data_IF_752158379284
#
_entry.id   IF_752158379284
#
_cell.length_a   1.000
_cell.length_b   1.000
_cell.length_c   1.000
_cell.angle_alpha   90.00
_cell.angle_beta   90.00
_cell.angle_gamma   90.00
#
_symmetry.space_group_name_H-M   'P 1'
#
loop_
_entity.id
_entity.type
_entity.pdbx_description
1 polymer ?
#
# COMPACT_ATOMS: atom_id res chain seq x y z
N UNK A 1 12.52 14.19 10.01
CA UNK A 1 12.23 13.32 8.56
C UNK A 1 11.05 12.97 8.60
N UNK A 2 10.21 13.24 7.14
CA UNK A 2 8.97 12.83 7.64
C UNK A 2 8.77 10.98 6.76
N UNK A 3 8.59 10.38 7.06
CA UNK A 3 8.10 8.67 6.38
C UNK A 3 6.75 8.95 5.87
N UNK A 4 6.88 8.32 4.53
CA UNK A 4 5.63 8.27 3.92
C UNK A 4 4.74 7.01 3.44
N UNK A 5 3.88 6.61 3.94
CA UNK A 5 3.45 4.98 3.73
C UNK A 5 2.77 5.22 1.99
N UNK A 6 3.01 6.21 1.33
CA UNK A 6 2.58 6.13 -0.01
C UNK A 6 3.48 7.25 -0.86
N UNK A 7 4.55 6.96 -1.72
CA UNK A 7 5.15 7.86 -2.12
C UNK A 7 4.17 8.09 -3.46
N UNK A 8 4.06 9.92 -4.08
CA UNK A 8 3.68 9.97 -5.14
C UNK A 8 5.07 10.31 -6.47
N UNK A 9 4.85 9.31 -7.60
CA UNK A 9 5.78 9.78 -8.21
C UNK A 9 5.09 10.31 -9.86
N UNK A 10 6.13 11.70 -9.59
CA UNK A 10 5.71 12.75 -11.35
C UNK A 10 6.32 11.96 -12.68
N UNK A 11 5.41 11.35 -13.14
CA UNK A 11 5.55 11.15 -14.30
C UNK A 11 5.38 12.09 -15.81
N UNK A 12 6.00 12.23 -16.67
CA UNK A 12 6.17 13.13 -17.57
C UNK A 12 6.61 12.26 -19.01
N UNK A 13 5.75 12.99 -20.24
CA UNK A 13 6.22 12.00 -21.17
C UNK A 13 7.79 12.70 -22.39
N UNK A 14 8.42 13.18 -21.48
CA UNK A 14 9.86 13.34 -22.14
C UNK A 14 9.98 14.58 -23.54
N UNK A 15 8.29 15.23 -23.61
CA UNK A 15 8.53 16.13 -24.65
C UNK A 15 8.13 17.10 -24.34
N UNK A 16 8.68 18.36 -25.20
CA UNK A 16 8.42 19.60 -25.10
C UNK A 16 7.17 20.44 -25.01
N UNK A 17 6.58 21.56 -24.94
CA UNK A 17 5.65 22.46 -24.90
C UNK A 17 5.65 22.38 -26.48
N UNK A 18 4.40 22.31 -26.68
CA UNK A 18 3.01 22.10 -26.50
C UNK A 18 2.60 20.56 -25.94
N UNK A 19 3.49 19.60 -26.51
CA UNK A 19 3.02 18.39 -26.14
C UNK A 19 3.58 17.62 -24.97
N UNK A 20 3.93 18.48 -24.23
CA UNK A 20 4.15 17.98 -22.93
C UNK A 20 2.87 17.79 -21.85
N UNK A 21 3.00 16.54 -21.44
CA UNK A 21 2.24 15.83 -20.58
C UNK A 21 3.10 15.58 -19.25
N UNK A 22 1.91 15.73 -17.95
CA UNK A 22 2.65 14.33 -17.10
C UNK A 22 1.20 13.67 -16.09
N UNK A 23 1.64 13.25 -15.24
CA UNK A 23 0.68 12.57 -14.34
C UNK A 23 1.76 12.29 -13.21
N UNK A 24 0.89 12.15 -12.06
CA UNK A 24 1.33 11.43 -10.69
C UNK A 24 0.53 9.72 -10.57
N UNK A 25 1.38 9.42 -10.15
CA UNK A 25 1.73 8.08 -9.77
C UNK A 25 1.39 7.88 -8.23
N UNK A 26 0.27 7.53 -7.28
CA UNK A 26 0.57 7.37 -5.61
C UNK A 26 0.89 5.84 -5.89
N UNK A 27 1.91 5.60 -5.12
CA UNK A 27 2.19 4.20 -5.10
C UNK A 27 3.03 3.95 -3.07
N UNK A 28 1.34 3.01 -3.10
CA UNK A 28 1.63 2.66 -1.68
C UNK A 28 2.13 1.08 -1.89
N UNK A 29 2.37 0.67 -0.57
CA UNK A 29 2.76 -0.81 -0.53
C UNK A 29 1.90 -1.79 -1.95
N UNK A 30 2.23 -2.43 -2.59
CA UNK A 30 1.62 -3.34 -3.22
C UNK A 30 0.71 -4.83 -2.93
N UNK A 31 1.17 -5.20 -1.59
CA UNK A 31 0.31 -5.82 -0.74
C UNK A 31 0.51 -7.30 -1.70
N UNK A 32 1.49 -7.70 -2.41
CA UNK A 32 1.86 -8.74 -3.26
C UNK A 32 1.04 -10.17 -3.11
N UNK A 33 0.53 -10.94 -3.99
CA UNK A 33 -0.67 -12.16 -3.79
C UNK A 33 0.49 -13.27 -4.44
N UNK A 34 1.65 -12.92 -4.85
CA UNK A 34 2.19 -14.12 -5.45
C UNK A 34 2.23 -15.85 -4.74
N UNK A 35 1.53 -16.90 -5.31
CA UNK A 35 1.27 -18.29 -5.01
C UNK A 35 2.25 -18.90 -4.01
N UNK A 36 4.04 -18.17 -4.39
CA UNK A 36 5.26 -18.40 -3.74
C UNK A 36 5.83 -17.08 -2.47
N UNK A 37 4.90 -16.74 -1.82
CA UNK A 37 4.83 -15.48 -1.04
C UNK A 37 5.22 -14.09 -1.55
N UNK A 38 4.31 -12.75 -1.03
CA UNK A 38 5.40 -11.73 -1.03
C UNK A 38 7.04 -11.65 -0.88
N UNK A 39 7.71 -11.50 -1.66
CA UNK A 39 8.85 -11.07 -1.28
C UNK A 39 9.65 -10.49 -0.38
N UNK A 40 8.89 -9.88 0.41
CA UNK A 40 9.29 -9.10 1.62
C UNK A 40 8.46 -9.92 2.72
N UNK A 41 7.62 -11.18 2.56
CA UNK A 41 7.30 -12.04 3.19
C UNK A 41 8.56 -13.32 3.59
N UNK A 42 8.66 -13.62 2.27
CA UNK A 42 9.82 -14.86 2.53
C UNK A 42 11.01 -14.05 3.05
N UNK A 43 11.57 -13.19 2.70
CA UNK A 43 12.94 -12.89 3.50
C UNK A 43 13.07 -12.34 5.08
N UNK A 44 11.78 -12.44 5.46
CA UNK A 44 11.84 -11.80 7.15
C UNK A 44 12.02 -13.25 8.05
N UNK A 45 12.75 -13.05 8.55
CA UNK A 45 13.98 -13.90 9.11
C UNK A 45 13.09 -14.78 10.97
N UNK A 46 11.62 -13.39 11.35
CA UNK A 46 11.23 -13.28 12.18
C UNK A 46 10.18 -13.40 12.22
N UNK A 47 9.39 -13.75 10.86
CA UNK A 47 7.82 -13.48 10.76
C UNK A 47 7.20 -12.24 11.12
N UNK A 48 8.17 -10.93 11.17
CA UNK A 48 7.47 -10.15 11.78
C UNK A 48 6.70 -9.31 10.40
N UNK A 49 6.99 -9.85 9.24
CA UNK A 49 6.31 -9.40 8.11
C UNK A 49 5.39 -10.86 7.65
N UNK A 50 3.99 -10.94 7.39
CA UNK A 50 3.15 -11.95 7.07
C UNK A 50 1.95 -11.35 6.47
N UNK A 51 1.33 -12.06 5.60
CA UNK A 51 0.37 -12.05 4.75
C UNK A 51 -1.05 -12.72 5.56
N UNK A 52 -1.99 -12.22 5.31
CA UNK A 52 -3.44 -12.43 6.63
C UNK A 52 -3.77 -13.51 4.75
N UNK A 53 -4.17 -14.22 5.25
CA UNK A 53 -4.70 -16.03 4.38
C UNK A 53 -6.21 -15.21 4.05
N UNK A 54 -6.96 -14.71 5.17
CA UNK A 54 -8.56 -14.33 5.03
C UNK A 54 -8.99 -13.25 4.14
N UNK A 55 -8.04 -12.36 4.84
CA UNK A 55 -7.93 -10.68 3.44
C UNK A 55 -7.17 -10.20 2.11
N UNK A 56 -6.17 -11.61 2.51
CA UNK A 56 -4.33 -11.09 1.61
C UNK A 56 -3.63 -10.38 1.51
N UNK A 57 -3.76 -9.24 3.07
CA UNK A 57 -3.18 -8.20 3.76
C UNK A 57 -2.10 -8.32 4.10
N UNK A 58 -0.65 -7.66 3.26
CA UNK A 58 0.68 -7.99 4.15
C UNK A 58 0.67 -7.32 4.84
N UNK A 59 0.82 -7.59 6.20
CA UNK A 59 0.68 -6.94 7.48
C UNK A 59 2.11 -6.58 8.25
N UNK A 60 2.51 -5.85 9.26
CA UNK A 60 3.54 -5.94 9.71
C UNK A 60 3.46 -6.11 11.36
N UNK A 61 4.28 -7.07 11.94
CA UNK A 61 4.23 -6.92 13.54
C UNK A 61 5.34 -6.39 14.22
N UNK A 62 5.06 -5.10 14.42
CA UNK A 62 5.73 -3.94 14.52
C UNK A 62 6.77 -4.82 16.07
N UNK A 63 6.38 -5.53 17.17
CA UNK A 63 7.26 -5.99 18.48
C UNK A 63 8.48 -7.00 17.74
N UNK A 64 7.86 -7.70 16.36
CA UNK A 64 8.87 -9.09 16.34
C UNK A 64 9.71 -8.40 15.38
N UNK A 65 9.64 -7.16 14.69
CA UNK A 65 10.94 -6.75 14.07
C UNK A 65 12.09 -6.44 14.74
N UNK A 66 13.10 -7.03 14.21
CA UNK A 66 14.65 -6.88 14.49
C UNK A 66 15.50 -5.72 13.66
N UNK A 67 14.64 -5.14 12.57
CA UNK A 67 15.32 -4.05 11.94
C UNK A 67 16.40 -4.83 11.13
N UNK A 68 16.41 -5.66 10.65
CA UNK A 68 17.15 -6.19 9.89
C UNK A 68 17.35 -5.72 8.52
N UNK A 69 16.24 -5.13 7.88
CA UNK A 69 15.99 -4.29 6.58
C UNK A 69 15.76 -4.97 5.60
N UNK A 70 16.07 -6.52 5.41
CA UNK A 70 16.08 -7.72 4.54
C UNK A 70 15.25 -6.87 3.58
N UNK A 71 13.39 -7.15 3.89
CA UNK A 71 12.67 -6.63 3.43
C UNK A 71 12.19 -5.34 2.44
N UNK A 72 13.13 -4.68 2.62
CA UNK A 72 13.00 -3.28 1.96
C UNK A 72 14.27 -3.41 1.00
N UNK A 73 15.09 -4.28 0.86
CA UNK A 73 15.87 -4.72 -0.04
C UNK A 73 14.70 -5.69 -0.89
N UNK A 74 14.15 -6.61 -0.69
CA UNK A 74 13.54 -7.60 -1.15
C UNK A 74 12.33 -6.68 -2.23
N UNK A 75 12.17 -5.75 -1.46
CA UNK A 75 10.73 -4.96 -2.53
C UNK A 75 10.83 -4.05 -3.77
N UNK A 76 10.60 -5.36 -4.67
CA UNK A 76 10.89 -4.21 -6.07
C UNK A 76 9.97 -3.00 -6.31
N UNK A 77 9.38 -2.48 -5.48
CA UNK A 77 8.23 -1.52 -5.37
C UNK A 77 8.96 0.29 -4.23
N UNK A 78 10.02 -0.51 -3.37
CA UNK A 78 10.47 0.53 -2.41
C UNK A 78 9.61 1.07 -1.58
N UNK A 79 8.03 0.04 -1.36
CA UNK A 79 7.39 0.75 -0.22
C UNK A 79 7.30 0.61 1.04
N UNK A 80 9.02 0.35 1.36
CA UNK A 80 9.16 0.25 2.72
C UNK A 80 9.93 1.22 3.30
N UNK A 81 9.80 1.88 4.47
CA UNK A 81 10.83 2.81 5.06
C UNK A 81 11.18 1.72 6.45
N UNK A 82 12.61 2.41 7.28
CA UNK A 82 12.80 2.22 8.23
C UNK A 82 13.11 3.87 9.39
N UNK A 83 13.51 3.25 10.48
CA UNK A 83 12.85 3.85 11.49
C UNK A 83 14.47 3.94 12.11
N UNK A 84 15.27 5.26 11.57
CA UNK A 84 16.06 5.21 12.01
C UNK A 84 16.19 6.38 13.64
N UNK A 85 15.39 6.90 13.56
CA UNK A 85 14.96 7.56 14.89
C UNK A 85 13.65 7.47 15.66
N UNK A 86 13.60 8.15 16.85
CA UNK A 86 12.79 7.52 17.64
C UNK A 86 11.61 8.86 17.62
N UNK A 87 10.05 8.47 17.00
CA UNK A 87 9.29 9.76 16.61
C UNK A 87 9.19 10.60 17.95
N UNK A 88 9.52 12.03 17.49
CA UNK A 88 9.43 13.02 18.60
C UNK A 88 8.34 14.23 17.64
N UNK A 89 7.26 14.63 18.32
CA UNK A 89 6.32 15.28 17.71
C UNK A 89 6.28 16.73 18.57
N UNK A 90 6.13 18.00 18.32
CA UNK A 90 6.19 19.59 18.53
C UNK A 90 4.77 19.28 19.15
N UNK A 91 4.77 20.20 20.72
CA UNK A 91 3.63 20.25 21.18
C UNK A 91 3.13 21.55 19.94
N UNK A 92 1.64 21.60 19.30
CA UNK A 92 0.21 20.56 19.77
C UNK A 92 0.27 19.52 19.10
N UNK A 93 0.73 19.23 18.21
CA UNK A 93 1.23 18.20 17.08
C UNK A 93 0.66 16.60 17.65
N UNK A 94 1.28 16.39 18.59
CA UNK A 94 0.90 15.44 19.78
C UNK A 94 -0.34 15.38 20.13
N UNK A 95 -1.32 16.39 20.41
CA UNK A 95 -2.82 16.03 20.43
C UNK A 95 -3.43 15.59 18.84
N UNK A 96 -3.24 15.50 17.89
CA UNK A 96 -3.52 14.91 16.54
C UNK A 96 -3.03 13.90 16.37
N UNK A 97 -2.13 12.59 17.02
CA UNK A 97 -2.32 11.70 17.09
C UNK A 97 -3.40 10.78 16.91
N UNK A 98 -3.39 10.28 15.64
CA UNK A 98 -4.67 9.11 16.04
C UNK A 98 -4.52 8.33 17.13
N UNK A 99 -5.45 8.06 18.06
CA UNK A 99 -5.67 7.22 19.61
C UNK A 99 -5.39 5.54 18.95
N UNK A 100 -6.04 5.63 17.98
CA UNK A 100 -6.02 3.91 17.12
C UNK A 100 -4.91 3.48 16.70
N UNK A 101 -3.98 4.46 16.69
CA UNK A 101 -2.44 3.64 15.59
C UNK A 101 -1.54 4.23 16.85
N UNK A 102 -0.63 3.26 17.16
CA UNK A 102 0.55 3.25 18.24
C UNK A 102 1.36 3.87 17.16
N UNK A 103 2.75 5.19 17.88
CA UNK A 103 3.56 5.50 17.11
C UNK A 103 4.46 4.34 17.37
N UNK A 104 5.55 4.14 16.08
CA UNK A 104 6.07 3.29 15.69
C UNK A 104 7.85 3.52 16.25
N UNK A 105 8.62 2.63 17.16
CA UNK A 105 9.66 3.03 17.85
C UNK A 105 10.64 3.22 16.65
N UNK A 106 12.04 3.45 17.01
CA UNK A 106 13.13 3.16 16.01
C UNK A 106 13.55 2.02 16.23
N UNK A 107 14.15 1.41 15.09
CA UNK A 107 14.97 0.05 14.91
C UNK A 107 13.66 -0.85 14.08
N UNK A 108 12.38 -0.53 13.45
CA UNK A 108 11.01 -1.14 12.71
C UNK A 108 11.56 -0.87 11.61
N UNK A 109 10.58 -1.76 10.56
CA UNK A 109 10.49 -1.51 9.26
C UNK A 109 8.33 -1.07 9.62
N UNK A 110 8.63 0.06 8.56
CA UNK A 110 7.22 0.54 8.28
C UNK A 110 6.62 0.29 6.21
N UNK A 111 5.18 0.40 6.70
CA UNK A 111 5.00 0.47 4.92
C UNK A 111 3.41 0.99 5.68
N UNK A 112 2.56 1.08 4.18
CA UNK A 112 1.17 0.93 4.24
C UNK A 112 0.91 -0.52 4.54
N UNK A 113 -0.36 -0.56 5.46
CA UNK A 113 -1.23 -1.43 5.96
C UNK A 113 -2.87 -1.58 5.56
N UNK A 114 -2.90 -0.82 4.33
CA UNK A 114 -4.50 -0.86 3.87
C UNK A 114 -4.93 -0.43 5.10
N UNK A 115 -4.85 0.35 6.02
CA UNK A 115 -5.53 0.52 7.33
C UNK A 115 -5.80 -0.11 8.01
N UNK A 116 -5.07 -1.43 8.32
CA UNK A 116 -5.81 -2.68 8.83
C UNK A 116 -6.06 -2.34 10.42
N UNK A 117 -6.00 -1.69 10.88
CA UNK A 117 -6.57 -0.53 12.06
C UNK A 117 -8.10 -0.61 12.04
N UNK A 118 -8.56 0.11 10.77
CA UNK A 118 -9.78 0.10 10.58
C UNK A 118 -10.91 -1.04 10.73
N UNK A 119 -9.66 -1.86 9.40
CA UNK A 119 -10.44 -3.25 9.34
C UNK A 119 -10.50 -4.06 10.56
N UNK A 120 -9.80 -4.18 11.64
CA UNK A 120 -9.53 -4.60 13.26
C UNK A 120 -11.04 -4.18 13.66
N UNK A 121 -11.21 -2.77 13.63
CA UNK A 121 -12.52 -2.17 14.11
C UNK A 121 -13.74 -1.81 13.73
N UNK A 122 -13.92 -2.63 12.61
CA UNK A 122 -15.05 -2.90 11.65
C UNK A 122 -15.15 -4.52 11.92
N UNK A 123 -14.73 -5.18 12.41
CA UNK A 123 -14.51 -6.60 12.72
C UNK A 123 -15.00 -6.96 13.97
N UNK A 124 -14.88 -5.89 15.14
CA UNK A 124 -14.85 -5.98 15.99
C UNK A 124 -16.86 -5.42 16.63
N UNK A 125 -16.80 -4.36 15.53
CA UNK A 125 -18.54 -4.07 15.63
C UNK A 125 -18.53 -4.84 14.72
N UNK A 126 -18.91 -5.21 13.85
CA UNK A 126 -19.33 -6.64 12.99
C UNK A 126 -19.69 -7.75 14.97
N UNK A 127 -18.82 -8.34 15.55
CA UNK A 127 -18.88 -9.53 16.58
C UNK A 127 -20.15 -8.71 17.17
N UNK A 128 -19.83 -7.52 17.87
CA UNK A 128 -20.83 -6.88 18.88
C UNK A 128 -21.81 -6.96 18.01
N UNK A 129 -22.53 -6.70 16.96
CA UNK A 129 -23.62 -6.65 16.12
C UNK A 129 -24.19 -7.85 16.00
N UNK A 130 -23.68 -9.11 16.14
CA UNK A 130 -24.23 -10.05 15.94
C UNK A 130 -23.73 -10.65 14.25
N UNK A 131 -23.35 -9.60 13.46
CA UNK A 131 -22.63 -10.32 11.88
C UNK A 131 -21.64 -10.43 11.91
N UNK A 132 -21.53 -11.45 10.55
CA UNK A 132 -19.97 -12.21 10.22
C UNK A 132 -18.95 -11.11 10.22
N UNK A 133 -17.89 -10.95 11.11
CA UNK A 133 -17.03 -10.19 11.11
C UNK A 133 -16.23 -10.39 9.51
N UNK A 134 -16.19 -11.41 9.33
CA UNK A 134 -15.09 -11.73 7.78
C UNK A 134 -16.28 -11.14 6.87
N UNK A 135 -17.16 -10.87 6.58
CA UNK A 135 -17.66 -9.95 5.65
C UNK A 135 -17.92 -8.11 6.45
N UNK A 136 -17.09 -8.00 7.36
CA UNK A 136 -16.93 -6.29 7.86
C UNK A 136 -16.38 -5.87 6.48
N UNK A 137 -16.94 -4.36 6.08
CA UNK A 137 -16.40 -3.87 5.28
C UNK A 137 -16.05 -2.31 5.97
N UNK A 138 -14.93 -2.06 5.04
CA UNK A 138 -14.43 -0.39 5.59
C UNK A 138 -13.71 -0.19 4.45
N UNK A 139 -13.28 1.68 4.96
CA UNK A 139 -12.79 2.13 3.37
C UNK A 139 -11.23 2.60 4.18
N UNK A 140 -9.94 2.78 3.09
CA UNK A 140 -8.87 3.60 3.28
C UNK A 140 -8.88 4.71 3.94
N UNK A 141 -7.89 5.04 4.57
CA UNK A 141 -7.90 6.66 4.75
C UNK A 141 -8.02 7.74 3.88
N UNK A 142 -6.81 6.82 2.35
CA UNK A 142 -6.47 7.69 1.39
C UNK A 142 -7.83 8.13 0.55
N UNK A 143 -8.44 6.93 0.68
CA UNK A 143 -9.99 6.69 -0.30
C UNK A 143 -10.95 7.57 0.65
N UNK A 144 -10.89 7.45 1.74
CA UNK A 144 -12.17 8.65 2.02
C UNK A 144 -11.53 10.30 1.79
N UNK A 145 -10.17 10.35 2.20
CA UNK A 145 -9.68 11.56 1.86
C UNK A 145 -9.54 12.37 0.58
N UNK A 146 -9.65 11.56 -0.52
CA UNK A 146 -10.04 11.49 -1.88
C UNK A 146 -10.72 12.16 -2.42
N UNK A 147 -11.08 13.72 -2.40
CA UNK A 147 -12.31 14.61 -3.11
C UNK A 147 -12.47 14.08 -4.20
N UNK A 148 -11.36 13.94 -5.14
CA UNK A 148 -11.96 13.36 -6.98
C UNK A 148 -12.70 11.81 -6.76
N UNK A 149 -12.24 11.26 -5.66
CA UNK A 149 -12.87 9.63 -5.62
C UNK A 149 -12.12 9.00 -6.80
N UNK A 150 -10.79 9.13 -6.91
CA UNK A 150 -9.83 8.73 -7.85
C UNK A 150 -9.46 7.24 -6.95
N UNK A 151 -9.48 7.11 -6.01
CA UNK A 151 -9.04 6.08 -5.17
C UNK A 151 -10.00 5.01 -5.01
N UNK A 152 -10.07 3.60 -5.19
CA UNK A 152 -11.31 2.82 -4.83
C UNK A 152 -10.32 1.31 -4.34
N UNK A 153 -11.08 1.26 -2.87
CA UNK A 153 -10.81 -0.14 -1.83
C UNK A 153 -11.83 -0.49 -1.82
N UNK A 154 -11.36 -2.42 -2.15
CA UNK A 154 -12.92 -3.09 -1.91
C UNK A 154 -11.71 -4.66 -1.75
N UNK A 155 -12.67 -5.74 -1.81
CA UNK A 155 -12.44 -7.31 -1.93
C UNK A 155 -12.31 -7.15 -3.51
N UNK A 156 -11.21 -7.75 -3.90
CA UNK A 156 -11.09 -8.17 -5.35
C UNK A 156 -11.84 -9.56 -5.79
N UNK A 157 -11.73 -10.60 -4.50
CA UNK A 157 -12.70 -11.60 -4.71
C UNK A 157 -14.00 -11.83 -4.81
N UNK A 158 -14.57 -10.35 -4.08
CA UNK A 158 -16.37 -10.53 -4.43
C UNK A 158 -16.54 -9.63 -6.18
N UNK A 159 -17.28 -10.68 -7.13
CA UNK A 159 -17.31 -10.32 -7.98
C UNK A 159 -17.91 -8.94 -8.13
N UNK A 160 -19.21 -8.12 -6.95
CA UNK A 160 -20.16 -7.65 -7.03
C UNK A 160 -19.30 -5.91 -6.53
N UNK A 161 -17.93 -6.28 -6.34
CA UNK A 161 -17.41 -5.18 -5.27
C UNK A 161 -16.49 -3.74 -6.93
N UNK A 162 -16.93 -2.81 -6.36
CA UNK A 162 -16.46 -1.96 -7.58
C UNK A 162 -14.40 -2.22 -7.96
N UNK A 163 -14.03 -2.63 -6.72
CA UNK A 163 -12.36 -2.85 -6.84
C UNK A 163 -12.04 -3.94 -8.08
N UNK A 164 -13.24 -4.77 -7.93
CA UNK A 164 -12.97 -6.11 -8.93
C UNK A 164 -13.58 -5.66 -10.34
N UNK A 165 -14.50 -5.17 -10.57
CA UNK A 165 -15.09 -4.53 -11.56
C UNK A 165 -13.72 -3.72 -12.53
N UNK A 166 -13.48 -2.68 -11.69
CA UNK A 166 -12.34 -1.90 -12.51
C UNK A 166 -11.04 -2.47 -12.27
N UNK A 167 -10.52 -3.76 -12.06
CA UNK A 167 -9.51 -4.34 -11.85
C UNK A 167 -9.35 -5.06 -13.40
N UNK A 168 -10.74 -5.19 -13.79
CA UNK A 168 -11.12 -6.12 -15.30
C UNK A 168 -11.26 -4.98 -16.36
N UNK A 169 -10.76 -4.06 -16.24
CA UNK A 169 -11.30 -2.46 -17.34
C UNK A 169 -10.05 -2.87 -18.29
N UNK A 170 -10.41 -2.76 -19.67
CA UNK A 170 -8.76 -2.66 -20.73
C UNK A 170 -7.76 -2.18 -20.30
N UNK A 171 -8.02 -0.83 -19.72
CA UNK A 171 -7.01 0.06 -19.23
C UNK A 171 -6.19 0.36 -18.00
N UNK A 172 -7.14 -0.90 -16.98
CA UNK A 172 -6.32 -1.29 -16.32
C UNK A 172 -5.32 -1.94 -16.19
N UNK A 173 -4.11 -1.70 -15.37
CA UNK A 173 -2.56 -2.23 -15.22
C UNK A 173 -1.89 -2.25 -13.58
N UNK A 174 -0.67 -2.95 -13.70
CA UNK A 174 -0.32 -3.32 -12.58
C UNK A 174 1.16 -2.79 -12.73
N UNK A 175 2.02 -2.48 -11.99
CA UNK A 175 3.42 -1.69 -12.21
C UNK A 175 4.23 -2.60 -12.20
N UNK A 176 5.48 -3.09 -12.71
CA UNK A 176 6.46 -3.70 -12.98
C UNK A 176 5.78 -5.42 -12.78
N UNK A 177 4.70 -5.97 -13.79
CA UNK A 177 4.01 -6.86 -13.74
C UNK A 177 4.55 -8.40 -14.30
N UNK A 178 5.91 -8.03 -14.67
CA UNK A 178 6.78 -8.73 -15.57
C UNK A 178 7.67 -9.95 -14.32
N UNK A 179 7.24 -8.96 -12.99
CA UNK A 179 8.03 -9.79 -11.95
C UNK A 179 7.54 -10.64 -11.18
N UNK A 180 6.26 -11.07 -11.84
CA UNK A 180 5.17 -12.03 -10.81
C UNK A 180 4.80 -12.40 -9.54
N UNK A 181 5.31 -10.83 -8.89
CA UNK A 181 4.63 -10.62 -7.50
C UNK A 181 3.38 -10.56 -7.32
N UNK A 182 2.55 -10.37 -8.26
CA UNK A 182 1.10 -10.37 -8.18
C UNK A 182 0.28 -8.86 -7.11
N UNK A 183 1.21 -7.75 -7.62
CA UNK A 183 0.47 -6.51 -6.84
C UNK A 183 -0.82 -6.81 -7.31
N UNK A 184 -1.60 -6.04 -5.74
CA UNK A 184 -3.21 -5.84 -5.32
C UNK A 184 -3.35 -4.52 -6.03
N UNK A 185 -2.39 -3.77 -6.44
CA UNK A 185 -2.95 -2.38 -6.67
C UNK A 185 -3.09 -2.00 -8.44
N UNK A 186 -3.96 -1.67 -8.56
CA UNK A 186 -4.34 -1.15 -10.07
C UNK A 186 -4.30 -0.03 -10.28
N UNK A 187 -3.88 0.26 -11.46
CA UNK A 187 -4.17 1.84 -12.23
C UNK A 187 -5.03 1.53 -13.24
N UNK A 188 -5.66 2.83 -13.49
CA UNK A 188 -6.62 3.05 -15.11
C UNK A 188 -5.77 4.14 -15.68
N UNK A 189 -5.46 3.80 -16.77
CA UNK A 189 -5.29 4.98 -17.57
C UNK A 189 -5.39 4.87 -18.94
N UNK A 190 -6.05 5.76 -19.80
CA UNK A 190 -5.96 5.67 -21.42
C UNK A 190 -4.75 6.19 -21.88
N UNK A 191 -4.13 6.53 -21.47
CA UNK A 191 -2.48 6.99 -21.57
C UNK A 191 -1.28 5.98 -21.88
N UNK A 192 -1.26 5.24 -23.01
CA UNK A 192 -0.05 4.16 -23.08
C UNK A 192 1.61 5.05 -22.55
N UNK A 193 1.28 6.33 -22.57
CA UNK A 193 3.21 6.19 -21.99
C UNK A 193 3.00 6.12 -20.40
N UNK A 194 2.24 6.32 -19.79
CA UNK A 194 2.04 5.88 -18.45
C UNK A 194 2.22 5.16 -18.08
N UNK A 195 1.55 3.59 -18.67
CA UNK A 195 1.60 2.59 -18.72
C UNK A 195 3.32 2.00 -18.61
N UNK A 196 4.13 2.63 -19.68
CA UNK A 196 5.41 2.25 -20.31
C UNK A 196 5.99 2.78 -19.28
N UNK A 197 6.41 4.11 -18.75
CA UNK A 197 7.02 4.42 -17.81
C UNK A 197 6.84 3.99 -16.55
N UNK A 198 5.48 2.98 -15.85
CA UNK A 198 5.45 2.93 -14.84
C UNK A 198 6.40 1.50 -14.20
N UNK A 199 6.14 0.92 -15.45
CA UNK A 199 7.29 0.01 -15.18
C UNK A 199 8.62 0.36 -15.28
N UNK A 200 9.00 1.45 -15.90
CA UNK A 200 10.66 1.60 -15.39
C UNK A 200 10.79 2.41 -14.38
N UNK A 201 10.08 3.46 -13.97
CA UNK A 201 10.15 4.39 -12.86
C UNK A 201 10.65 3.83 -11.63
N UNK A 202 10.31 2.67 -11.59
CA UNK A 202 11.02 1.83 -10.20
C UNK A 202 12.83 1.62 -10.26
N UNK A 203 13.18 1.79 -11.46
CA UNK A 203 14.31 1.25 -11.93
C UNK A 203 15.41 2.49 -11.92
N UNK A 204 14.91 3.46 -11.43
CA UNK A 204 15.84 4.94 -11.87
C UNK A 204 15.88 5.30 -10.84
N UNK A 205 15.75 5.01 -10.11
CA UNK A 205 16.05 5.42 -8.07
C UNK A 205 16.92 4.80 -7.27
N UNK A 206 17.90 4.44 -7.89
CA UNK A 206 19.27 3.56 -7.75
C UNK A 206 19.93 4.43 -7.63
#
# INVERSE_FOLDING_TARGET
>A
RSITWMSIFQLNNGRNYPDYKYAFLPRPCMHCDSPHHSPCTFVCPVNATTRDENNGIVTHIYPRCIGCRYCIVACPYHARTFNWWDPKWPEPMESMLSPEVSTRMRGVVEKCTFCHHRLLKARSKAYKDGTDPDKATYTTACADACPAKAISYGNLRDPHSDVARLSKDPNAFRIIEKLNTEPKVYYISTQDWIKKLSDNAVTQES
#
